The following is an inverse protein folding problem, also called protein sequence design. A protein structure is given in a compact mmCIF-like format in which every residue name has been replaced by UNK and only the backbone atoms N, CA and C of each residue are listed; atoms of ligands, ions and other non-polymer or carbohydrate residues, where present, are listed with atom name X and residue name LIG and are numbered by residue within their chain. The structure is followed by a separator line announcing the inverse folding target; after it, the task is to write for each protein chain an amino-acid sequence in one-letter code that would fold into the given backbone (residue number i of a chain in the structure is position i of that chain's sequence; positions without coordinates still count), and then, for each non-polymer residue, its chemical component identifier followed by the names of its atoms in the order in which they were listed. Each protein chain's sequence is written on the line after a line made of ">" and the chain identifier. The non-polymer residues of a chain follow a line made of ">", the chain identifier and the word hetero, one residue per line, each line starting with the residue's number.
data_IF_073585554938
#
_entry.id   IF_073585554938
#
_cell.length_a   1.000
_cell.length_b   1.000
_cell.length_c   1.000
_cell.angle_alpha   90.00
_cell.angle_beta   90.00
_cell.angle_gamma   90.00
#
_symmetry.space_group_name_H-M   'P 1'
#
loop_
_entity.id
_entity.type
_entity.pdbx_description
1 polymer ?
#
# COMPACT_ATOMS: atom_id res chain seq x y z
N UNK A 1 -41.93 -27.88 -23.79
CA UNK A 1 -40.36 -27.57 -24.21
C UNK A 1 -40.11 -25.93 -23.78
N UNK A 2 -41.22 -25.27 -23.90
CA UNK A 2 -40.88 -23.62 -23.80
C UNK A 2 -40.64 -23.38 -21.61
N UNK A 3 -40.88 -24.26 -21.31
CA UNK A 3 -40.66 -23.78 -19.85
C UNK A 3 -39.64 -24.65 -19.45
N UNK A 4 -38.77 -25.55 -19.80
CA UNK A 4 -37.42 -25.74 -19.38
C UNK A 4 -36.28 -24.85 -20.05
N UNK A 5 -36.70 -23.65 -21.19
CA UNK A 5 -35.55 -22.89 -21.46
C UNK A 5 -35.67 -21.48 -20.44
N UNK A 6 -36.35 -21.54 -20.66
CA UNK A 6 -36.91 -20.18 -19.23
C UNK A 6 -36.10 -20.30 -17.36
N UNK A 7 -36.55 -21.67 -17.17
CA UNK A 7 -35.36 -21.85 -16.00
C UNK A 7 -34.14 -22.21 -15.98
N UNK A 8 -33.17 -22.08 -17.28
CA UNK A 8 -32.20 -22.03 -17.48
C UNK A 8 -31.50 -20.42 -17.55
N UNK A 9 -32.63 -19.83 -17.96
CA UNK A 9 -32.26 -18.16 -18.47
C UNK A 9 -32.42 -17.58 -16.84
N UNK A 10 -32.81 -17.82 -16.27
CA UNK A 10 -32.66 -17.21 -14.55
C UNK A 10 -31.89 -17.75 -14.05
N UNK A 11 -31.20 -18.91 -14.35
CA UNK A 11 -29.93 -19.26 -13.16
C UNK A 11 -28.63 -18.96 -13.53
N UNK A 12 -28.68 -18.35 -15.00
CA UNK A 12 -27.78 -17.32 -15.41
C UNK A 12 -27.61 -16.10 -15.20
N UNK A 13 -28.94 -15.18 -14.59
CA UNK A 13 -28.69 -14.24 -13.87
C UNK A 13 -28.59 -13.89 -12.33
N UNK A 14 -28.12 -15.81 -12.10
CA UNK A 14 -28.05 -15.47 -10.54
C UNK A 14 -26.26 -15.66 -10.05
N UNK A 15 -25.52 -15.00 -11.02
CA UNK A 15 -24.51 -14.52 -10.93
C UNK A 15 -24.47 -13.27 -9.99
N UNK A 16 -24.27 -13.64 -8.58
CA UNK A 16 -24.17 -12.55 -7.63
C UNK A 16 -23.19 -11.80 -8.30
N UNK A 17 -22.64 -10.63 -8.92
CA UNK A 17 -21.86 -9.99 -8.73
C UNK A 17 -21.75 -9.35 -7.35
N UNK A 18 -20.34 -9.87 -6.15
CA UNK A 18 -20.51 -9.45 -5.42
C UNK A 18 -19.48 -8.18 -6.15
N UNK A 19 -20.35 -7.03 -5.90
CA UNK A 19 -19.39 -6.47 -6.29
C UNK A 19 -18.00 -5.63 -5.02
N UNK A 20 -16.69 -5.76 -5.39
CA UNK A 20 -16.07 -5.65 -4.12
C UNK A 20 -16.02 -4.31 -4.15
N UNK A 21 -16.93 -3.83 -2.99
CA UNK A 21 -17.19 -2.33 -2.57
C UNK A 21 -16.13 -1.83 -2.18
N UNK A 22 -15.49 -0.72 -2.68
CA UNK A 22 -14.23 -0.35 -2.51
C UNK A 22 -14.52 0.78 -1.28
N UNK A 23 -13.93 1.03 -0.15
CA UNK A 23 -14.41 2.21 0.38
C UNK A 23 -13.78 3.40 0.99
N UNK A 24 -13.57 4.42 1.30
CA UNK A 24 -12.95 5.37 1.24
C UNK A 24 -11.93 5.10 2.90
N UNK A 25 -10.97 5.93 2.92
CA UNK A 25 -9.64 5.58 4.21
C UNK A 25 -9.56 6.90 3.88
N UNK A 26 -9.75 7.48 4.86
CA UNK A 26 -8.81 8.90 5.58
C UNK A 26 -7.64 8.30 6.09
N UNK A 27 -6.50 8.61 5.50
CA UNK A 27 -5.23 8.18 6.79
C UNK A 27 -4.23 9.00 6.55
N UNK A 28 -4.01 10.29 7.99
CA UNK A 28 -2.88 10.94 7.44
C UNK A 28 -2.71 11.29 6.75
N UNK A 29 -4.42 12.42 6.48
CA UNK A 29 -4.59 13.30 5.22
C UNK A 29 -5.01 13.07 4.03
N UNK A 30 -4.72 12.15 3.86
CA UNK A 30 -4.19 11.43 2.61
C UNK A 30 -5.54 10.20 2.26
N UNK A 31 -6.35 10.41 1.34
CA UNK A 31 -7.94 9.66 0.87
C UNK A 31 -7.56 8.22 -0.15
N UNK A 32 -7.67 7.41 0.79
CA UNK A 32 -7.36 6.05 -0.13
C UNK A 32 -8.89 5.50 -0.26
N UNK A 33 -9.00 4.53 -1.81
CA UNK A 33 -9.62 3.58 -1.63
C UNK A 33 -9.32 2.26 -1.90
N UNK A 34 -9.45 2.15 -1.05
CA UNK A 34 -9.47 0.51 -0.23
C UNK A 34 -10.32 -0.79 -0.69
N UNK A 35 -10.18 -2.05 -0.74
CA UNK A 35 -10.94 -3.06 -1.03
C UNK A 35 -11.72 -3.20 0.15
N UNK A 36 -13.70 -3.15 0.07
CA UNK A 36 -14.18 -3.71 1.48
C UNK A 36 -14.32 -5.01 1.91
N UNK A 37 -15.03 -4.55 2.35
CA UNK A 37 -14.84 -6.59 3.56
C UNK A 37 -14.15 -7.01 4.05
N UNK A 38 -13.28 -6.47 4.93
CA UNK A 38 -12.28 -6.75 5.89
C UNK A 38 -13.22 -7.34 6.98
N UNK A 39 -12.37 -8.44 7.72
CA UNK A 39 -13.25 -9.32 8.80
C UNK A 39 -12.64 -8.61 10.56
N UNK A 40 -11.55 -7.49 10.07
CA UNK A 40 -10.69 -7.33 11.48
C UNK A 40 -9.88 -5.97 11.34
N UNK A 41 -10.12 -4.74 12.10
CA UNK A 41 -9.24 -3.83 11.98
C UNK A 41 -8.27 -3.41 13.27
N UNK A 42 -7.47 -3.24 13.64
CA UNK A 42 -6.32 -3.15 14.29
C UNK A 42 -5.44 -1.64 13.81
N UNK A 43 -5.42 -0.99 15.42
CA UNK A 43 -4.86 0.41 15.18
C UNK A 43 -3.59 0.37 16.70
N UNK A 44 -2.71 0.42 16.06
CA UNK A 44 -1.59 0.67 17.03
C UNK A 44 -1.19 2.26 16.96
N UNK A 45 -2.55 2.75 17.16
CA UNK A 45 -2.88 4.49 17.81
C UNK A 45 -1.82 5.26 18.82
N UNK A 46 -0.73 4.57 19.09
CA UNK A 46 -0.23 5.91 19.68
C UNK A 46 1.41 6.13 18.54
N UNK A 47 2.28 6.64 19.28
CA UNK A 47 3.62 6.97 18.63
C UNK A 47 3.73 6.05 17.06
N UNK A 48 3.58 4.70 16.95
CA UNK A 48 3.67 3.69 15.67
C UNK A 48 3.09 4.60 14.79
N UNK A 49 1.86 4.75 14.68
CA UNK A 49 0.62 5.09 13.99
C UNK A 49 0.30 4.23 12.87
N UNK A 50 0.01 3.42 12.93
CA UNK A 50 -0.35 1.82 12.43
C UNK A 50 -1.47 1.70 12.68
N UNK A 51 -2.00 1.41 10.93
CA UNK A 51 -3.61 1.06 11.19
C UNK A 51 -3.69 -0.48 9.99
N UNK A 52 -4.14 -1.41 10.54
CA UNK A 52 -4.44 -2.85 9.91
C UNK A 52 -5.22 -3.51 9.59
N UNK A 53 -6.04 -3.81 8.36
CA UNK A 53 -6.98 -4.61 7.82
C UNK A 53 -7.07 -6.29 7.63
N UNK A 54 -7.42 -6.77 7.96
CA UNK A 54 -7.14 -8.45 8.11
C UNK A 54 -8.52 -8.38 7.13
N UNK A 55 -8.43 -9.24 6.07
CA UNK A 55 -9.80 -9.62 5.10
C UNK A 55 -9.61 -11.02 5.08
N UNK A 56 -9.01 -12.04 5.90
CA UNK A 56 -8.96 -13.42 6.09
C UNK A 56 -8.92 -13.75 7.39
N UNK A 57 -9.08 -15.19 7.36
CA UNK A 57 -9.63 -16.20 8.89
C UNK A 57 -7.71 -16.36 9.60
N UNK A 58 -6.93 -16.76 8.06
CA UNK A 58 -5.54 -16.57 8.90
C UNK A 58 -4.69 -15.73 9.21
N UNK A 59 -3.99 -15.84 10.67
CA UNK A 59 -3.32 -14.84 11.29
C UNK A 59 -2.08 -14.21 10.16
N UNK A 60 -2.04 -12.92 10.60
CA UNK A 60 -0.70 -12.56 9.16
C UNK A 60 -0.85 -12.85 7.78
N UNK A 61 -1.83 -12.91 7.49
CA UNK A 61 -2.15 -12.99 5.92
C UNK A 61 -3.73 -12.14 5.38
N UNK A 62 -3.54 -11.91 4.32
CA UNK A 62 -4.85 -11.11 3.43
C UNK A 62 -4.96 -9.91 4.26
N UNK A 63 -3.62 -9.48 4.57
CA UNK A 63 -4.18 -8.21 5.38
C UNK A 63 -3.17 -6.64 4.42
N UNK A 64 -3.62 -5.41 5.22
CA UNK A 64 -3.55 -4.09 4.24
C UNK A 64 -3.11 -3.04 5.33
N UNK A 65 -1.61 -3.08 5.36
CA UNK A 65 -1.10 -2.15 6.47
C UNK A 65 -1.45 -0.47 6.31
N UNK A 66 -1.38 0.46 6.81
CA UNK A 66 -0.57 1.81 6.91
C UNK A 66 0.34 2.03 7.79
N UNK A 67 1.25 2.68 7.84
CA UNK A 67 2.04 3.12 8.64
C UNK A 67 2.36 4.65 8.41
N UNK A 68 2.43 5.49 9.05
CA UNK A 68 2.96 6.84 9.22
C UNK A 68 4.20 7.06 9.93
N UNK A 69 5.22 7.38 8.63
CA UNK A 69 6.66 7.02 8.87
C UNK A 69 7.18 8.44 8.59
N UNK A 70 6.21 9.86 8.75
CA UNK A 70 6.94 11.30 8.13
C UNK A 70 7.54 11.71 9.90
N UNK A 71 7.51 11.12 10.64
CA UNK A 71 8.31 11.59 12.03
C UNK A 71 8.92 10.01 12.65
N UNK A 72 9.38 9.04 11.70
CA UNK A 72 9.68 8.19 12.28
C UNK A 72 11.17 8.17 12.99
N UNK A 73 11.42 7.83 14.35
CA UNK A 73 12.86 8.22 14.84
C UNK A 73 13.52 6.51 15.64
N UNK A 74 12.90 5.17 14.78
CA UNK A 74 13.04 4.30 15.11
C UNK A 74 14.37 3.94 14.07
N UNK A 75 14.48 4.23 13.58
CA UNK A 75 15.78 4.39 12.19
C UNK A 75 16.84 5.23 12.27
N UNK A 76 17.82 5.00 12.28
CA UNK A 76 18.55 6.65 12.60
C UNK A 76 18.73 7.00 10.86
N UNK A 77 18.12 7.58 10.14
CA UNK A 77 18.21 8.07 8.54
C UNK A 77 19.20 8.96 8.46
N UNK A 78 19.55 9.95 9.35
CA UNK A 78 20.66 10.75 9.31
C UNK A 78 20.29 12.25 8.85
N UNK A 79 18.83 12.46 8.17
CA UNK A 79 17.97 13.18 7.34
C UNK A 79 16.57 12.91 7.80
N UNK A 80 15.64 13.35 7.12
CA UNK A 80 14.48 13.38 7.10
C UNK A 80 13.57 11.38 6.46
N UNK A 81 12.68 11.20 6.90
CA UNK A 81 12.43 9.74 6.51
C UNK A 81 12.22 9.86 4.84
N UNK A 82 11.52 10.42 4.92
CA UNK A 82 11.38 11.38 3.29
C UNK A 82 11.98 11.04 2.20
N UNK A 83 13.24 11.70 2.69
CA UNK A 83 14.84 12.16 1.88
C UNK A 83 15.48 11.22 1.64
N UNK A 84 15.42 10.19 2.56
CA UNK A 84 16.00 8.92 3.33
C UNK A 84 15.71 8.03 1.93
N UNK A 85 14.25 7.89 2.15
CA UNK A 85 13.50 7.74 1.21
C UNK A 85 13.16 7.74 -0.43
N UNK A 86 13.43 9.01 -0.65
CA UNK A 86 13.79 8.93 -2.20
C UNK A 86 15.05 8.91 -2.40
N UNK A 87 16.10 8.86 -1.22
CA UNK A 87 17.48 8.00 -1.70
C UNK A 87 17.65 6.69 -2.13
N UNK A 88 17.09 5.93 -1.00
CA UNK A 88 17.00 4.52 -1.37
C UNK A 88 15.98 3.88 -2.73
N UNK A 89 15.24 4.82 -3.29
CA UNK A 89 14.10 4.45 -4.78
C UNK A 89 14.86 5.41 -5.91
N UNK A 90 15.44 6.35 -5.90
CA UNK A 90 16.14 7.46 -6.61
C UNK A 90 17.32 7.48 -7.08
N UNK A 91 17.89 7.36 -6.22
CA UNK A 91 19.00 7.66 -6.08
C UNK A 91 19.82 9.16 -6.46
N UNK A 92 19.03 9.81 -5.47
CA UNK A 92 19.10 11.56 -5.67
C UNK A 92 20.51 11.30 -4.83
N UNK A 93 20.91 12.82 -4.61
CA UNK A 93 21.88 13.35 -3.58
C UNK A 93 21.68 12.47 -2.51
N UNK A 94 22.49 11.87 -2.07
CA UNK A 94 22.83 11.13 -0.77
C UNK A 94 23.60 11.82 -0.15
N UNK A 95 23.93 12.89 0.33
CA UNK A 95 24.71 13.88 1.02
C UNK A 95 23.56 13.79 2.44
N UNK A 96 24.19 13.99 3.84
CA UNK A 96 23.65 14.45 5.25
C UNK A 96 22.84 12.89 5.43
N UNK A 97 22.51 12.08 4.52
CA UNK A 97 21.23 10.63 4.85
C UNK A 97 22.54 9.65 5.38
N UNK A 98 22.30 8.87 6.15
CA UNK A 98 22.60 7.64 6.94
C UNK A 98 22.71 6.15 5.51
N UNK A 99 24.30 5.91 5.27
CA UNK A 99 24.33 5.84 3.70
C UNK A 99 24.26 3.98 4.00
N UNK A 100 24.50 3.32 4.93
CA UNK A 100 24.57 2.19 5.36
C UNK A 100 23.05 1.77 5.97
N UNK A 101 22.17 2.51 6.18
CA UNK A 101 20.64 2.44 6.61
C UNK A 101 20.25 2.22 5.06
N UNK A 102 20.47 2.88 4.14
CA UNK A 102 20.38 3.33 2.28
C UNK A 102 20.27 1.97 2.23
N UNK A 103 21.68 1.70 1.99
CA UNK A 103 21.99 0.25 1.63
C UNK A 103 21.24 -1.21 2.21
N UNK A 104 21.08 -1.09 2.84
CA UNK A 104 20.03 -1.97 3.74
C UNK A 104 18.43 -1.74 3.42
N UNK A 105 18.07 -0.77 3.06
CA UNK A 105 16.74 -0.48 2.74
C UNK A 105 16.70 -0.89 0.83
N UNK A 106 17.86 -0.65 0.38
CA UNK A 106 18.15 -0.77 -1.21
C UNK A 106 17.69 -2.31 -1.28
N UNK A 107 18.57 -3.60 -1.03
CA UNK A 107 18.87 -4.62 -0.15
C UNK A 107 17.28 -5.08 0.47
N UNK A 108 16.30 -4.54 0.92
CA UNK A 108 15.00 -4.89 1.37
C UNK A 108 13.99 -4.78 -0.06
N UNK A 109 14.26 -3.15 -0.64
CA UNK A 109 12.74 -3.38 -1.18
C UNK A 109 13.11 -2.49 -2.62
N UNK A 110 14.56 -2.83 -2.84
CA UNK A 110 14.61 -2.38 -4.70
C UNK A 110 15.50 -3.58 -5.40
N UNK A 111 16.46 -4.56 -4.64
CA UNK A 111 17.40 -5.24 -5.00
C UNK A 111 16.15 -6.65 -4.73
N UNK A 112 16.25 -7.72 -6.23
CA UNK A 112 15.30 -8.62 -6.66
C UNK A 112 13.93 -8.30 -6.68
N UNK A 113 13.02 -7.09 -6.42
CA UNK A 113 12.21 -6.40 -6.48
C UNK A 113 11.56 -5.89 -7.85
N UNK A 114 10.25 -6.64 -8.16
CA UNK A 114 9.55 -5.30 -8.82
C UNK A 114 9.51 -3.97 -8.40
N UNK A 115 10.05 -2.97 -8.91
CA UNK A 115 9.87 -1.51 -8.85
C UNK A 115 9.12 -1.01 -10.01
N UNK A 116 8.24 0.19 -8.93
CA UNK A 116 7.82 0.95 -10.37
C UNK A 116 7.18 2.30 -9.59
N UNK A 117 7.82 3.42 -10.17
CA UNK A 117 7.45 4.65 -9.86
C UNK A 117 6.77 5.37 -10.53
N UNK A 118 5.47 6.51 -10.08
CA UNK A 118 4.55 7.07 -10.70
C UNK A 118 4.42 8.73 -9.69
N UNK A 119 3.78 9.82 -10.13
CA UNK A 119 3.70 11.01 -9.30
C UNK A 119 1.91 10.94 -9.51
N UNK A 120 1.62 11.28 -8.36
CA UNK A 120 0.11 11.37 -8.33
C UNK A 120 -0.06 13.39 -7.52
N UNK A 121 -0.70 14.09 -8.42
CA UNK A 121 -0.21 15.39 -7.50
C UNK A 121 1.43 15.95 -6.99
N UNK A 122 1.00 16.24 -5.65
CA UNK A 122 2.36 16.83 -4.60
C UNK A 122 3.25 15.62 -4.18
N UNK A 123 2.72 14.05 -4.37
CA UNK A 123 3.17 12.90 -4.51
C UNK A 123 4.34 11.94 -5.26
N UNK A 124 4.87 11.64 -4.73
CA UNK A 124 6.15 10.74 -5.87
C UNK A 124 5.40 9.56 -4.90
N UNK A 125 5.42 8.33 -5.94
CA UNK A 125 4.68 6.99 -5.50
C UNK A 125 5.38 6.09 -5.63
N UNK A 126 5.93 5.27 -4.76
CA UNK A 126 7.43 4.02 -5.51
C UNK A 126 6.57 2.52 -4.95
N UNK A 127 6.12 1.78 -6.36
CA UNK A 127 5.73 0.45 -5.79
C UNK A 127 6.90 -0.47 -5.82
N UNK A 128 7.01 -1.52 -4.39
CA UNK A 128 7.55 -2.30 -4.45
C UNK A 128 7.53 -3.70 -3.91
N UNK A 129 7.53 -4.68 -5.18
CA UNK A 129 6.99 -6.23 -4.75
C UNK A 129 7.51 -7.45 -5.39
N UNK A 130 7.02 -8.53 -4.98
CA UNK A 130 7.38 -10.09 -5.12
C UNK A 130 6.21 -10.84 -4.76
N UNK A 131 6.36 -11.87 -4.78
CA UNK A 131 5.44 -13.07 -5.24
C UNK A 131 4.50 -13.04 -3.33
N UNK A 132 5.19 -12.77 -1.99
CA UNK A 132 4.87 -12.69 -1.17
C UNK A 132 4.35 -11.38 -0.52
N UNK A 133 4.99 -10.45 -1.24
CA UNK A 133 4.80 -9.24 -0.68
C UNK A 133 4.99 -7.43 -1.59
N UNK A 134 3.67 -7.21 -1.27
CA UNK A 134 3.74 -5.49 -2.40
C UNK A 134 3.98 -4.60 -1.05
N UNK A 135 4.83 -3.32 -1.53
CA UNK A 135 4.34 -2.12 -0.90
C UNK A 135 4.59 -1.14 -1.64
N UNK A 136 3.66 0.17 -1.21
CA UNK A 136 3.66 1.58 -1.53
C UNK A 136 4.54 2.38 -1.04
N UNK A 137 4.98 3.29 -1.08
CA UNK A 137 5.79 3.88 -0.32
C UNK A 137 5.27 5.68 -0.76
N UNK A 138 4.23 6.33 -0.54
CA UNK A 138 4.17 7.77 -1.15
C UNK A 138 4.68 8.42 -0.31
N UNK A 139 5.77 9.52 -1.10
CA UNK A 139 6.95 10.53 -0.63
C UNK A 139 6.29 11.96 -1.13
N UNK A 140 5.89 12.66 -0.34
CA UNK A 140 5.75 14.08 -0.21
C UNK A 140 7.09 14.90 -0.16
N UNK A 141 7.19 16.08 -0.93
CA UNK A 141 8.12 16.65 -0.69
C UNK A 141 7.96 17.48 0.15
N UNK A 142 7.12 17.93 1.22
CA UNK A 142 6.62 18.44 2.08
C UNK A 142 7.18 17.51 3.66
N UNK A 143 7.69 16.51 3.29
CA UNK A 143 8.41 15.80 3.97
C UNK A 143 7.35 14.56 4.73
N UNK A 144 6.38 14.40 4.02
CA UNK A 144 5.76 13.09 4.42
C UNK A 144 5.88 11.97 4.22
N UNK A 145 6.42 11.27 4.83
CA UNK A 145 6.32 9.29 4.22
C UNK A 145 5.20 8.29 4.81
N UNK A 146 4.46 8.03 3.92
CA UNK A 146 3.72 7.02 4.15
C UNK A 146 4.31 5.98 3.35
N UNK A 147 3.50 4.33 4.41
CA UNK A 147 4.27 2.96 3.96
C UNK A 147 2.89 2.45 3.94
N UNK A 148 2.30 1.56 2.63
CA UNK A 148 1.27 0.80 2.80
C UNK A 148 2.13 -0.82 2.24
N UNK A 149 1.55 -1.91 3.08
CA UNK A 149 1.99 -3.04 2.87
C UNK A 149 0.89 -3.59 2.84
N UNK A 150 1.26 -4.84 1.61
CA UNK A 150 -0.08 -6.14 1.90
C UNK A 150 0.55 -6.96 0.94
N UNK A 151 0.06 -8.14 1.38
CA UNK A 151 0.69 -10.19 1.12
C UNK A 151 -0.32 -10.09 -0.65
N UNK A 152 -1.15 -9.27 -0.63
CA UNK A 152 -2.72 -9.91 -2.06
C UNK A 152 -3.06 -8.84 -2.82
N UNK A 153 -2.66 -7.76 -2.51
CA UNK A 153 -2.50 -6.22 -3.38
C UNK A 153 -1.51 -6.75 -4.57
N UNK A 154 -1.86 -6.13 -6.01
CA UNK A 154 -0.44 -6.07 -7.21
C UNK A 154 -0.37 -4.77 -7.30
N UNK A 155 0.49 -4.31 -7.69
CA UNK A 155 1.03 -3.05 -8.21
C UNK A 155 -0.56 -2.24 -8.56
N UNK A 156 -1.37 -2.78 -9.43
CA UNK A 156 -2.46 -2.26 -10.32
C UNK A 156 -3.58 -2.21 -9.49
N UNK A 157 -3.38 -3.02 -8.33
CA UNK A 157 -4.71 -2.71 -7.05
C UNK A 157 -4.06 -1.66 -6.31
N UNK A 158 -2.80 -1.62 -5.97
CA UNK A 158 -2.10 -0.35 -5.62
C UNK A 158 -2.55 1.31 -6.52
N UNK A 159 -2.06 1.19 -7.30
CA UNK A 159 -2.95 2.37 -8.25
C UNK A 159 -4.23 2.61 -8.47
N UNK A 160 -5.22 1.94 -8.36
CA UNK A 160 -6.22 2.25 -8.02
C UNK A 160 -6.89 2.55 -7.03
N UNK A 161 -6.13 2.22 -5.84
CA UNK A 161 -6.08 2.62 -4.35
C UNK A 161 -6.09 3.70 -4.32
N UNK A 162 -4.49 4.26 -4.73
CA UNK A 162 -4.23 5.56 -4.81
C UNK A 162 -4.77 6.75 -5.51
N UNK A 163 -5.52 6.39 -6.17
CA UNK A 163 -5.75 7.17 -7.98
C UNK A 163 -6.57 8.44 -7.35
N UNK A 164 -5.76 9.50 -7.74
CA UNK A 164 -6.11 10.93 -6.93
C UNK A 164 -5.95 11.44 -6.26
N UNK A 165 -4.99 10.88 -5.40
CA UNK A 165 -4.12 11.58 -4.18
C UNK A 165 -2.82 12.82 -4.60
#
# INVERSE_FOLDING_TARGET
>A
MLKLGLSVLLLLFSISAFSKTDIELVYSGIRFKIPGNFSVVGDAGDNQNILIFRYGDELGKRFLAFSDMTNDQTINYGCLPSVFFNNVFFDIDKSGCNQDNIKLMQESFVEGRQVETWSSNEYSIVYSGDKEKSYIFIIGDNGKLLKVDSDFLDNESFKKMVRGI
#
